data_IF_734041102441
#
_entry.id   IF_734041102441
#
_cell.length_a   1.000
_cell.length_b   1.000
_cell.length_c   1.000
_cell.angle_alpha   90.00
_cell.angle_beta   90.00
_cell.angle_gamma   90.00
#
_symmetry.space_group_name_H-M   'P 1'
#
loop_
_entity.id
_entity.type
_entity.pdbx_description
1 polymer ?
#
# COMPACT_ATOMS: atom_id res chain seq x y z
N UNK A 1 21.89 65.72 21.39
CA UNK A 1 21.56 65.45 19.84
C UNK A 1 20.40 64.52 20.26
N UNK A 2 19.86 64.41 19.09
CA UNK A 2 18.60 63.54 19.44
C UNK A 2 19.50 62.21 18.80
N UNK A 3 18.84 60.98 19.35
CA UNK A 3 18.95 59.61 18.34
C UNK A 3 18.31 59.67 16.59
N UNK A 4 19.53 59.11 16.46
CA UNK A 4 19.48 58.69 15.15
C UNK A 4 18.18 58.05 14.92
N UNK A 5 17.44 57.99 13.40
CA UNK A 5 16.78 57.23 12.71
C UNK A 5 17.28 55.79 13.06
N UNK A 6 16.28 54.94 13.38
CA UNK A 6 16.68 53.39 13.35
C UNK A 6 16.83 52.86 11.97
N UNK A 7 17.73 51.64 11.47
CA UNK A 7 18.23 51.58 9.78
C UNK A 7 17.16 50.58 9.39
N UNK A 8 17.03 50.87 7.70
CA UNK A 8 16.15 49.64 7.33
C UNK A 8 16.53 48.67 7.85
N UNK A 9 15.61 47.46 7.56
CA UNK A 9 15.15 45.91 7.93
C UNK A 9 16.28 45.26 6.57
N UNK A 10 17.23 44.54 7.32
CA UNK A 10 18.07 43.30 6.58
C UNK A 10 17.48 42.91 5.48
N UNK A 11 17.97 42.27 4.55
CA UNK A 11 17.28 41.59 3.60
C UNK A 11 17.30 39.89 4.02
N UNK A 12 16.22 39.68 3.23
CA UNK A 12 15.98 37.95 3.50
C UNK A 12 16.70 37.16 3.84
N UNK A 13 16.98 36.18 4.84
CA UNK A 13 18.44 35.36 4.42
C UNK A 13 18.27 34.09 3.25
N UNK A 14 19.28 33.89 3.46
CA UNK A 14 19.70 32.56 2.16
C UNK A 14 18.32 31.45 2.14
N UNK A 15 18.11 31.34 0.99
CA UNK A 15 17.18 29.74 1.18
C UNK A 15 18.16 28.19 1.78
N UNK A 16 17.04 27.43 2.58
CA UNK A 16 17.90 26.65 3.48
C UNK A 16 18.53 25.65 2.59
N UNK A 17 19.71 24.70 3.53
CA UNK A 17 20.02 23.68 2.85
C UNK A 17 18.99 22.67 2.42
N UNK A 18 19.69 22.06 1.03
CA UNK A 18 18.76 21.22 0.20
C UNK A 18 18.55 19.87 1.24
N UNK A 19 17.52 19.04 1.42
CA UNK A 19 17.03 17.93 2.63
C UNK A 19 18.36 16.97 2.09
N UNK A 20 18.84 16.19 3.19
CA UNK A 20 19.65 15.16 3.04
C UNK A 20 19.09 13.88 2.10
N UNK A 21 19.67 13.62 0.62
CA UNK A 21 19.54 12.93 0.19
C UNK A 21 20.53 11.54 0.76
N UNK A 22 19.79 10.53 1.23
CA UNK A 22 20.45 9.03 1.11
C UNK A 22 20.74 8.20 0.06
N UNK A 23 21.85 8.22 -0.34
CA UNK A 23 22.27 7.40 -1.69
C UNK A 23 22.94 6.21 -0.79
N UNK A 24 21.96 5.45 -0.91
CA UNK A 24 22.76 3.86 -1.24
C UNK A 24 23.48 4.04 -2.23
N UNK A 25 24.54 3.63 -2.16
CA UNK A 25 25.78 3.31 -3.59
C UNK A 25 25.37 1.82 -4.04
N UNK A 26 24.77 2.06 -5.15
CA UNK A 26 24.67 0.76 -6.70
C UNK A 26 26.18 1.19 -7.39
N UNK A 27 26.80 0.24 -7.50
CA UNK A 27 27.84 0.39 -8.14
C UNK A 27 27.58 -0.14 -9.18
N UNK A 28 27.89 0.34 -10.30
CA UNK A 28 27.36 -0.38 -11.38
C UNK A 28 26.51 1.13 -12.74
N UNK A 29 27.16 1.06 -13.83
CA UNK A 29 26.19 2.45 -14.85
C UNK A 29 25.03 1.65 -15.21
N UNK A 30 24.00 2.26 -15.69
CA UNK A 30 22.93 2.66 -16.54
C UNK A 30 22.44 3.58 -15.49
N UNK A 31 22.51 5.11 -15.96
CA UNK A 31 20.97 5.63 -15.44
C UNK A 31 19.77 5.59 -15.97
N UNK A 32 18.83 3.99 -14.97
CA UNK A 32 17.98 4.53 -15.20
C UNK A 32 17.14 5.13 -13.79
N UNK A 33 16.34 5.84 -13.51
CA UNK A 33 15.55 6.87 -12.42
C UNK A 33 15.47 5.66 -11.34
N UNK A 34 16.18 5.37 -10.65
CA UNK A 34 15.47 4.07 -9.91
C UNK A 34 13.97 4.25 -9.14
N UNK A 35 12.74 3.49 -9.87
CA UNK A 35 11.55 4.00 -9.61
C UNK A 35 11.37 3.52 -8.13
N UNK A 36 11.22 3.97 -7.25
CA UNK A 36 11.05 4.02 -5.94
C UNK A 36 9.61 3.28 -5.87
N UNK A 37 9.63 2.01 -5.79
CA UNK A 37 8.77 0.89 -6.05
C UNK A 37 7.28 1.35 -5.33
N UNK A 38 6.80 2.04 -5.56
CA UNK A 38 5.32 2.27 -5.55
C UNK A 38 5.12 1.08 -4.13
N UNK A 39 4.86 1.65 -3.06
CA UNK A 39 4.03 0.80 -2.14
C UNK A 39 2.82 -0.33 -2.80
N UNK A 40 3.06 -1.08 -3.26
CA UNK A 40 1.90 -2.19 -3.64
C UNK A 40 1.19 -2.88 -2.68
N UNK A 41 -0.13 -3.32 -2.99
CA UNK A 41 -0.89 -4.06 -1.79
C UNK A 41 -2.30 -4.65 -2.33
N UNK A 42 -1.76 -6.12 -3.24
CA UNK A 42 -2.81 -6.50 -3.68
C UNK A 42 -2.70 -8.05 -3.50
N UNK A 43 -4.04 -9.07 -3.85
CA UNK A 43 -4.10 -10.56 -3.30
C UNK A 43 -5.29 -10.84 -4.75
N UNK A 44 -5.07 -12.20 -5.10
CA UNK A 44 -5.59 -12.85 -5.71
C UNK A 44 -5.98 -13.98 -5.16
N UNK A 45 -6.74 -14.23 -4.92
CA UNK A 45 -7.09 -15.65 -4.71
C UNK A 45 -8.16 -16.46 -5.25
N UNK A 46 -8.29 -17.86 -4.90
CA UNK A 46 -9.95 -18.90 -5.37
C UNK A 46 -9.66 -19.83 -4.34
N UNK A 47 -11.03 -20.31 -4.01
CA UNK A 47 -11.36 -22.09 -3.84
C UNK A 47 -10.84 -23.29 -4.50
N UNK A 48 -10.46 -23.80 -4.41
CA UNK A 48 -10.70 -25.42 -5.01
C UNK A 48 -11.63 -26.09 -4.36
N UNK A 49 -11.65 -26.21 -3.17
CA UNK A 49 -12.77 -27.06 -2.25
C UNK A 49 -13.83 -26.04 -2.70
N UNK A 50 -14.92 -26.80 -2.72
CA UNK A 50 -16.34 -26.39 -2.97
C UNK A 50 -16.81 -26.46 -1.37
N UNK A 51 -18.21 -25.50 -1.35
CA UNK A 51 -19.10 -25.51 -0.15
C UNK A 51 -18.64 -25.54 1.13
N UNK A 52 -17.32 -23.97 1.17
CA UNK A 52 -17.26 -23.48 2.51
C UNK A 52 -17.83 -23.11 3.57
N UNK A 53 -17.71 -23.49 5.13
CA UNK A 53 -18.66 -23.18 5.88
C UNK A 53 -18.88 -21.95 5.99
N UNK A 54 -20.55 -21.91 6.87
CA UNK A 54 -21.22 -20.58 6.68
C UNK A 54 -20.88 -20.35 7.99
N UNK A 55 -21.27 -19.04 8.15
CA UNK A 55 -20.73 -17.86 9.06
C UNK A 55 -19.10 -17.94 9.43
N UNK A 56 -18.58 -18.21 8.79
CA UNK A 56 -16.58 -17.84 9.07
C UNK A 56 -16.30 -17.05 7.71
N UNK A 57 -15.40 -16.45 8.18
CA UNK A 57 -14.27 -15.81 6.68
C UNK A 57 -14.07 -17.56 5.93
N UNK A 58 -14.60 -17.09 4.52
CA UNK A 58 -14.63 -17.22 3.53
C UNK A 58 -12.45 -17.99 3.38
N UNK A 59 -11.91 -19.41 3.40
CA UNK A 59 -10.40 -19.01 3.44
C UNK A 59 -10.45 -19.85 2.34
N UNK A 60 -9.73 -18.68 1.44
CA UNK A 60 -9.57 -19.13 -0.49
C UNK A 60 -7.79 -19.88 -0.50
N UNK A 61 -7.71 -21.25 -0.53
CA UNK A 61 -6.52 -21.74 -0.45
C UNK A 61 -5.95 -21.60 -1.92
N UNK A 62 -6.28 -21.59 -2.56
CA UNK A 62 -5.39 -21.09 -4.39
C UNK A 62 -5.24 -19.51 -4.42
N UNK A 63 -3.91 -19.73 -3.55
CA UNK A 63 -3.23 -18.45 -4.01
C UNK A 63 -2.85 -18.02 -5.41
N UNK A 64 -3.28 -17.06 -6.53
CA UNK A 64 -2.77 -16.68 -7.67
C UNK A 64 -1.83 -15.56 -7.60
N UNK A 65 -1.98 -14.77 -6.65
CA UNK A 65 -1.10 -13.44 -6.03
C UNK A 65 -1.56 -13.57 -4.94
N UNK A 66 0.03 -12.68 -3.85
CA UNK A 66 -0.28 -12.52 -2.77
C UNK A 66 1.33 -12.22 -2.42
N UNK A 67 2.02 -11.07 -3.02
CA UNK A 67 3.01 -11.42 -3.23
C UNK A 67 3.75 -10.39 -1.78
N UNK A 68 2.84 -9.53 -1.00
CA UNK A 68 2.88 -8.79 0.02
C UNK A 68 2.35 -9.52 0.98
N UNK A 69 1.68 -10.59 1.00
CA UNK A 69 1.44 -11.33 2.39
C UNK A 69 0.38 -10.74 2.90
N UNK A 70 0.02 -9.27 2.38
CA UNK A 70 -1.68 -8.87 3.20
C UNK A 70 -2.72 -9.61 3.18
N UNK A 71 -2.77 -10.72 2.54
CA UNK A 71 -3.60 -11.72 2.87
C UNK A 71 -3.23 -13.22 3.27
N UNK A 72 -3.97 -13.34 4.46
CA UNK A 72 -3.61 -14.68 5.23
C UNK A 72 -4.14 -15.64 4.84
N UNK A 73 -4.08 -16.60 4.14
CA UNK A 73 -4.71 -18.07 3.88
C UNK A 73 -5.43 -18.70 4.96
N UNK A 74 -4.70 -18.60 6.05
CA UNK A 74 -5.03 -19.56 6.84
C UNK A 74 -6.52 -19.04 7.97
N UNK A 75 -6.54 -17.48 7.95
CA UNK A 75 -7.72 -17.22 8.51
C UNK A 75 -8.63 -16.43 7.17
N UNK A 76 -8.45 -16.49 6.21
CA UNK A 76 -9.34 -15.75 4.74
C UNK A 76 -9.31 -14.35 4.74
N UNK A 77 -8.39 -13.78 5.86
CA UNK A 77 -8.82 -12.21 6.35
C UNK A 77 -7.65 -11.57 4.89
N UNK A 78 -7.81 -10.38 4.47
CA UNK A 78 -6.92 -9.64 4.22
C UNK A 78 -6.38 -8.38 4.94
N UNK A 79 -4.78 -8.17 5.34
CA UNK A 79 -4.87 -6.98 6.39
C UNK A 79 -4.45 -5.68 5.55
N UNK A 80 -5.23 -4.48 5.95
CA UNK A 80 -4.65 -3.04 5.31
C UNK A 80 -3.33 -2.69 6.31
N UNK A 81 -2.39 -3.08 5.37
CA UNK A 81 -1.21 -2.22 5.70
C UNK A 81 -0.22 -1.06 5.49
N UNK A 82 -1.05 -0.99 4.13
CA UNK A 82 -0.56 0.81 2.85
C UNK A 82 -2.25 1.03 3.47
N UNK A 83 -2.11 2.44 4.03
CA UNK A 83 -3.59 3.02 4.04
C UNK A 83 -4.14 3.46 2.26
N UNK A 84 -4.90 3.46 2.23
CA UNK A 84 -5.57 3.89 0.74
C UNK A 84 -7.09 3.34 0.40
N UNK A 85 -7.46 3.61 -0.92
CA UNK A 85 -8.43 3.18 -0.87
C UNK A 85 -8.17 2.09 -2.07
N UNK A 86 -9.17 0.81 -1.62
CA UNK A 86 -8.82 -0.27 -2.31
C UNK A 86 -10.03 -0.82 -2.90
N UNK A 87 -10.05 -1.62 -3.71
CA UNK A 87 -10.93 -2.02 -5.17
C UNK A 87 -10.85 -3.69 -5.05
N UNK A 88 -11.88 -4.30 -4.38
CA UNK A 88 -12.27 -5.41 -4.30
C UNK A 88 -13.30 -5.86 -5.11
N UNK A 89 -13.14 -7.19 -5.68
CA UNK A 89 -14.43 -7.74 -6.14
C UNK A 89 -14.12 -9.49 -6.28
N UNK A 90 -15.42 -9.89 -6.13
CA UNK A 90 -15.05 -11.40 -6.42
C UNK A 90 -16.18 -12.00 -7.47
N UNK A 91 -15.70 -13.17 -7.59
CA UNK A 91 -16.95 -13.85 -8.54
C UNK A 91 -16.95 -15.36 -7.99
N UNK A 92 -18.51 -15.70 -7.92
CA UNK A 92 -19.05 -17.23 -7.50
C UNK A 92 -19.46 -17.86 -8.10
N UNK A 93 -19.43 -19.49 -8.00
CA UNK A 93 -20.55 -19.78 -8.92
C UNK A 93 -21.33 -20.81 -7.68
N UNK A 94 -22.71 -20.36 -7.68
CA UNK A 94 -23.66 -21.15 -7.12
C UNK A 94 -24.24 -22.18 -7.54
N UNK A 95 -24.13 -23.61 -7.10
CA UNK A 95 -24.83 -25.05 -7.35
C UNK A 95 -24.73 -25.46 -6.34
N UNK A 96 -26.73 -26.15 -6.39
CA UNK A 96 -27.10 -26.61 -5.73
C UNK A 96 -27.97 -25.92 -4.87
N UNK A 97 -27.54 -25.05 -4.13
CA UNK A 97 -28.53 -24.35 -2.71
C UNK A 97 -27.74 -22.51 -3.04
N UNK A 98 -28.99 -21.84 -2.39
CA UNK A 98 -28.85 -20.44 -2.23
C UNK A 98 -27.49 -20.02 -1.83
N UNK A 99 -26.45 -19.09 -1.93
CA UNK A 99 -25.97 -18.30 -1.29
C UNK A 99 -25.92 -17.00 -0.94
N UNK A 100 -25.78 -16.28 0.37
CA UNK A 100 -25.55 -15.32 1.00
C UNK A 100 -24.15 -14.88 0.97
N UNK A 101 -23.66 -13.98 0.91
CA UNK A 101 -21.87 -13.55 0.91
C UNK A 101 -22.04 -12.37 1.39
N UNK A 102 -21.16 -11.48 2.44
CA UNK A 102 -21.00 -10.78 2.28
C UNK A 102 -19.40 -9.89 2.64
N UNK A 103 -19.13 -9.04 1.97
CA UNK A 103 -17.77 -8.45 1.88
C UNK A 103 -17.92 -7.64 3.50
N UNK A 104 -16.52 -8.17 4.01
CA UNK A 104 -16.52 -7.50 5.66
C UNK A 104 -15.15 -6.56 5.75
#
# INVERSE_FOLDING_TARGET
GPAGIPGPSGPPGPPGPPGEVIFEKAQGETAYPVLVKSPVSAFTVATVTPYPPSGTPIKFDQVVYNAEQHYDPETGIFTCHIPGIYYFSYSMHVNGANALVALY
#
